data_IF_457683280330
#
_entry.id   IF_457683280330
#
_cell.length_a   1.000
_cell.length_b   1.000
_cell.length_c   1.000
_cell.angle_alpha   90.00
_cell.angle_beta   90.00
_cell.angle_gamma   90.00
#
_symmetry.space_group_name_H-M   'P 1'
#
loop_
_entity.id
_entity.type
_entity.pdbx_description
1 polymer ?
#
# COMPACT_ATOMS: atom_id res chain seq x y z
N UNK A 1 44.44 25.10 -3.05
CA UNK A 1 42.69 24.50 -4.13
C UNK A 1 42.34 23.85 -2.96
N UNK A 2 40.52 24.03 -2.70
CA UNK A 2 40.03 23.76 -1.57
C UNK A 2 38.89 22.93 -2.36
N UNK A 3 39.07 21.57 -1.76
CA UNK A 3 38.27 20.35 -2.24
C UNK A 3 36.70 20.62 -1.72
N UNK A 4 35.70 20.85 -3.05
CA UNK A 4 34.46 21.08 -2.53
C UNK A 4 33.20 20.01 -1.75
N UNK A 5 33.77 20.33 -0.06
CA UNK A 5 32.98 19.30 0.77
C UNK A 5 31.65 18.79 0.43
N UNK A 6 30.55 19.99 -0.78
CA UNK A 6 29.56 19.41 -1.33
C UNK A 6 29.26 18.39 -2.19
N UNK A 7 30.33 17.78 -2.69
CA UNK A 7 30.62 16.93 -3.62
C UNK A 7 31.10 15.75 -3.25
N UNK A 8 30.55 15.73 -1.70
CA UNK A 8 30.13 14.22 -1.16
C UNK A 8 29.22 13.87 -0.60
N UNK A 9 28.45 15.45 -0.31
CA UNK A 9 26.71 14.91 0.30
C UNK A 9 26.06 14.79 -0.82
N UNK A 10 25.84 14.30 -2.10
CA UNK A 10 25.04 14.15 -3.19
C UNK A 10 25.15 12.67 -3.74
N UNK A 11 26.39 12.14 -3.55
CA UNK A 11 26.93 10.67 -4.09
C UNK A 11 26.29 9.85 -2.93
N UNK A 12 25.49 9.59 -1.71
CA UNK A 12 25.27 9.26 -0.61
C UNK A 12 24.40 8.10 -1.71
N UNK A 13 24.82 6.73 -1.44
CA UNK A 13 23.61 5.64 -1.81
C UNK A 13 22.29 6.57 -1.01
N UNK A 14 21.22 6.40 -2.27
CA UNK A 14 19.80 6.39 -1.72
C UNK A 14 20.06 5.34 -0.77
N UNK A 15 19.23 5.76 0.81
CA UNK A 15 18.93 5.16 1.61
C UNK A 15 18.57 3.19 1.39
N UNK A 16 18.00 3.40 0.33
CA UNK A 16 17.75 2.11 -0.05
C UNK A 16 18.89 1.15 -0.42
N UNK A 17 20.05 1.00 -0.14
CA UNK A 17 21.33 0.48 -0.28
C UNK A 17 21.36 -0.76 0.41
N UNK A 18 20.44 -0.53 1.51
CA UNK A 18 21.13 -1.66 2.76
C UNK A 18 19.09 -1.66 3.32
N UNK A 19 18.29 -2.11 2.78
CA UNK A 19 17.35 -2.77 3.35
C UNK A 19 17.01 -4.03 4.05
N UNK A 20 17.03 -3.66 5.83
CA UNK A 20 17.49 -4.59 6.54
C UNK A 20 15.98 -6.18 6.31
N UNK A 21 16.56 -7.20 6.92
CA UNK A 21 15.49 -7.85 7.29
C UNK A 21 14.66 -7.83 8.12
N UNK A 22 14.23 -6.71 8.91
CA UNK A 22 13.59 -6.32 9.76
C UNK A 22 12.74 -5.10 8.63
N UNK A 23 13.18 -4.26 8.13
CA UNK A 23 12.20 -3.71 7.02
C UNK A 23 11.36 -4.18 6.49
N UNK A 24 12.10 -5.69 5.64
CA UNK A 24 11.69 -6.35 4.67
C UNK A 24 10.00 -6.91 5.49
N UNK A 25 10.11 -7.31 6.48
CA UNK A 25 9.49 -7.95 7.82
C UNK A 25 8.04 -7.23 7.75
N UNK A 26 8.76 -5.88 8.43
CA UNK A 26 7.43 -4.68 8.42
C UNK A 26 6.91 -4.38 7.39
N UNK A 27 7.73 -4.23 6.06
CA UNK A 27 6.98 -4.09 5.03
C UNK A 27 5.69 -4.93 4.00
N UNK A 28 6.40 -6.26 4.42
CA UNK A 28 5.73 -7.37 4.21
C UNK A 28 4.12 -7.41 5.09
N UNK A 29 4.27 -7.01 6.18
CA UNK A 29 3.22 -7.30 7.39
C UNK A 29 2.45 -6.49 7.17
N UNK A 30 2.94 -4.84 6.46
CA UNK A 30 1.87 -3.86 6.08
C UNK A 30 1.24 -4.36 5.12
N UNK A 31 1.55 -5.06 3.94
CA UNK A 31 0.67 -5.60 3.02
C UNK A 31 -0.07 -6.65 4.06
N UNK A 32 -0.04 -7.90 4.25
CA UNK A 32 -0.82 -8.95 4.62
C UNK A 32 -1.30 -8.10 5.64
N UNK A 33 -1.59 -7.19 6.49
CA UNK A 33 -2.55 -6.29 7.49
C UNK A 33 -3.77 -6.00 6.57
N UNK A 34 -4.02 -5.92 5.86
CA UNK A 34 -4.75 -5.74 4.28
C UNK A 34 -5.55 -6.78 4.65
N UNK A 35 -5.23 -8.51 5.21
CA UNK A 35 -6.35 -9.51 5.10
C UNK A 35 -6.94 -9.33 6.26
N UNK A 36 -6.78 -8.39 7.05
CA UNK A 36 -7.38 -8.47 8.66
C UNK A 36 -8.97 -8.20 7.55
N UNK A 37 -9.50 -7.77 7.24
CA UNK A 37 -10.51 -7.77 6.48
C UNK A 37 -11.27 -8.72 6.67
N UNK A 38 -11.29 -9.95 6.18
CA UNK A 38 -11.39 -11.24 6.66
C UNK A 38 -11.92 -11.75 8.20
N UNK A 39 -11.29 -10.73 9.14
CA UNK A 39 -11.96 -11.17 10.33
C UNK A 39 -12.44 -10.09 11.07
N UNK A 40 -12.15 -8.53 10.75
CA UNK A 40 -12.63 -7.48 11.77
C UNK A 40 -12.09 -6.47 10.54
N UNK A 41 -13.84 -5.67 9.98
CA UNK A 41 -13.42 -4.38 9.32
C UNK A 41 -13.28 -3.42 10.82
N UNK A 42 -12.66 -2.29 10.57
CA UNK A 42 -11.86 -1.93 9.73
C UNK A 42 -10.38 -2.15 10.09
N UNK A 43 -9.65 -3.39 10.44
CA UNK A 43 -8.58 -3.39 11.15
C UNK A 43 -7.74 -3.51 9.74
N UNK A 44 -8.27 -3.61 8.43
CA UNK A 44 -7.13 -3.61 7.28
C UNK A 44 -7.13 -2.30 6.97
N UNK A 45 -7.40 -1.54 7.08
CA UNK A 45 -7.47 0.32 7.23
C UNK A 45 -6.34 0.70 8.44
N UNK A 46 -6.44 0.30 9.27
CA UNK A 46 -6.13 0.75 10.77
C UNK A 46 -4.89 0.16 10.88
N UNK A 47 -4.53 -0.94 10.42
CA UNK A 47 -3.36 -1.68 10.84
C UNK A 47 -1.93 -1.01 9.87
N UNK A 48 -2.70 -0.70 8.28
CA UNK A 48 -1.67 -0.03 7.73
C UNK A 48 -1.61 1.46 8.02
N UNK A 49 -2.61 1.88 8.22
CA UNK A 49 -2.42 3.23 8.88
C UNK A 49 -1.17 3.77 9.70
N UNK A 50 -1.30 2.68 11.12
CA UNK A 50 -0.64 2.78 12.20
C UNK A 50 0.72 2.37 11.82
N UNK A 51 0.98 1.32 11.29
CA UNK A 51 2.28 1.36 10.39
C UNK A 51 2.85 2.64 10.12
N UNK A 52 1.92 2.90 8.78
CA UNK A 52 2.51 3.88 8.30
C UNK A 52 2.77 5.32 8.95
N UNK A 53 2.29 5.67 9.67
CA UNK A 53 2.68 6.49 11.14
C UNK A 53 3.33 6.45 12.14
N UNK A 54 3.51 5.44 12.33
CA UNK A 54 4.94 4.71 12.94
C UNK A 54 6.77 4.62 12.36
N UNK A 55 6.12 4.80 10.89
CA UNK A 55 7.36 4.52 10.35
C UNK A 55 7.56 5.60 9.31
N UNK A 56 6.81 6.70 9.32
CA UNK A 56 7.26 7.79 8.30
C UNK A 56 8.36 8.75 8.42
N UNK A 57 8.88 8.74 9.58
CA UNK A 57 9.83 9.73 9.85
C UNK A 57 11.11 8.59 10.08
N UNK A 58 11.04 7.35 10.20
CA UNK A 58 12.35 6.42 10.57
C UNK A 58 12.32 5.63 9.41
N UNK A 59 11.75 5.07 8.63
CA UNK A 59 12.34 4.40 7.52
C UNK A 59 11.26 4.56 6.24
N UNK A 60 11.89 5.07 5.27
CA UNK A 60 11.14 5.75 3.80
C UNK A 60 11.03 4.09 3.27
N UNK A 61 11.23 3.17 3.05
CA UNK A 61 11.11 1.60 3.03
C UNK A 61 9.65 0.90 3.25
N UNK A 62 9.92 1.04 4.52
CA UNK A 62 8.87 0.59 5.21
C UNK A 62 7.59 1.10 5.11
N UNK A 63 8.12 3.17 5.60
CA UNK A 63 6.57 3.77 5.47
C UNK A 63 6.17 4.23 3.73
N UNK A 64 6.16 3.81 2.86
CA UNK A 64 6.32 3.88 1.42
C UNK A 64 5.02 2.40 1.19
N UNK A 65 5.82 1.31 1.43
CA UNK A 65 4.77 0.37 1.57
C UNK A 65 3.79 0.01 2.60
N UNK A 66 3.79 0.57 3.53
CA UNK A 66 2.22 0.85 4.55
C UNK A 66 1.36 1.84 4.13
N UNK A 67 1.89 3.30 3.36
CA UNK A 67 1.08 4.02 2.26
C UNK A 67 0.05 3.03 1.29
N UNK A 68 0.93 2.25 0.69
CA UNK A 68 0.76 1.90 -0.65
C UNK A 68 -0.47 0.90 0.38
N UNK A 69 -0.20 0.38 1.29
CA UNK A 69 -0.92 -0.81 1.40
C UNK A 69 -2.54 0.43 2.28
N UNK A 70 -2.29 1.04 2.77
CA UNK A 70 -3.72 2.03 3.14
C UNK A 70 -3.99 2.07 2.34
N UNK A 71 -3.12 3.16 0.90
CA UNK A 71 -4.55 3.69 -0.15
C UNK A 71 -5.03 2.54 -0.95
N UNK A 72 -4.40 1.10 -1.16
CA UNK A 72 -5.14 -0.02 -1.64
C UNK A 72 -6.35 -0.29 -1.43
N UNK A 73 -6.39 -0.72 0.29
CA UNK A 73 -7.28 -1.00 1.44
C UNK A 73 -8.62 0.35 0.88
N UNK A 74 -8.06 1.36 0.90
CA UNK A 74 -9.39 2.70 0.84
C UNK A 74 -9.74 2.55 -0.13
N UNK A 75 -9.18 2.37 -1.58
CA UNK A 75 -9.41 2.18 -2.81
C UNK A 75 -10.30 1.04 -3.01
N UNK A 76 -10.10 -0.49 -2.52
CA UNK A 76 -11.06 -1.54 -2.43
C UNK A 76 -12.59 -0.90 -1.74
N UNK A 77 -12.71 0.08 -1.23
CA UNK A 77 -14.04 0.38 0.15
C UNK A 77 -14.60 1.35 -0.76
N UNK A 78 -13.44 2.34 -1.47
CA UNK A 78 -14.41 2.97 -2.49
C UNK A 78 -15.05 2.96 -3.49
N UNK A 79 -14.52 1.58 -4.08
CA UNK A 79 -15.65 0.76 -5.27
C UNK A 79 -16.28 0.12 -4.55
N UNK A 80 -16.19 -0.61 -4.17
CA UNK A 80 -17.53 -1.39 -2.90
C UNK A 80 -18.53 -0.36 -2.74
N UNK A 81 -18.31 0.67 -2.29
CA UNK A 81 -19.55 1.79 -1.48
C UNK A 81 -20.34 2.09 -3.23
N UNK A 82 -19.71 2.53 -3.71
CA UNK A 82 -19.97 3.07 -5.07
C UNK A 82 -20.85 2.03 -5.92
N UNK A 83 -20.41 0.10 -5.92
CA UNK A 83 -21.34 -0.49 -6.54
C UNK A 83 -22.37 -1.07 -5.35
N UNK A 84 -22.54 -0.40 -4.27
CA UNK A 84 -23.58 -0.47 -3.10
C UNK A 84 -24.54 0.84 -3.65
N UNK A 85 -23.68 1.71 -3.54
CA UNK A 85 -24.70 2.68 -4.15
C UNK A 85 -25.61 2.63 -5.38
N UNK A 86 -24.87 2.00 -6.43
CA UNK A 86 -25.33 1.82 -7.93
C UNK A 86 -26.35 0.76 -8.10
N UNK A 87 -26.28 -0.20 -6.41
CA UNK A 87 -27.60 -1.38 -6.69
C UNK A 87 -28.76 -0.37 -5.93
N UNK A 88 -28.34 0.15 -5.06
CA UNK A 88 -29.30 1.36 -4.21
C UNK A 88 -30.06 2.41 -4.98
N UNK A 89 -29.58 3.12 -5.97
CA UNK A 89 -30.19 3.98 -6.72
C UNK A 89 -31.24 3.49 -7.92
N UNK A 90 -30.65 2.26 -8.02
CA UNK A 90 -31.23 1.13 -9.32
C UNK A 90 -32.46 0.16 -9.25
N UNK A 91 -32.79 0.41 -7.74
CA UNK A 91 -34.11 -0.55 -6.90
C UNK A 91 -33.16 -1.80 -7.40
N UNK A 92 -31.90 -2.09 -7.01
CA UNK A 92 -31.67 -3.34 -7.44
C UNK A 92 -31.21 -4.35 -8.50
N UNK A 93 -31.73 -3.22 -9.95
CA UNK A 93 -30.77 -3.68 -11.57
C UNK A 93 -29.49 -3.72 -11.31
N UNK A 94 -28.92 -2.39 -10.72
CA UNK A 94 -27.87 -2.59 -10.38
C UNK A 94 -26.90 -3.67 -10.05
N UNK A 95 -27.51 -4.62 -9.18
CA UNK A 95 -26.63 -5.93 -8.56
C UNK A 95 -26.27 -6.78 -9.81
N UNK A 96 -26.67 -6.57 -10.70
CA UNK A 96 -26.39 -7.37 -12.09
C UNK A 96 -24.87 -6.88 -12.79
N UNK A 97 -24.20 -5.80 -12.11
CA UNK A 97 -22.87 -5.24 -12.16
C UNK A 97 -22.04 -5.15 -10.86
N UNK A 98 -22.61 -4.74 -9.92
CA UNK A 98 -22.18 -4.85 -8.23
C UNK A 98 -21.64 -6.03 -7.83
N UNK A 99 -22.50 -7.20 -8.26
CA UNK A 99 -21.87 -8.89 -8.13
C UNK A 99 -20.72 -9.17 -8.23
N UNK A 100 -20.34 -9.00 -10.04
CA UNK A 100 -19.25 -8.89 -10.36
C UNK A 100 -17.94 -8.36 -9.77
N UNK A 101 -18.47 -7.08 -9.60
CA UNK A 101 -17.48 -6.04 -8.95
C UNK A 101 -17.08 -6.61 -7.70
N UNK A 102 -17.97 -6.62 -6.82
CA UNK A 102 -17.70 -7.35 -5.33
C UNK A 102 -16.88 -8.56 -5.12
N UNK A 103 -17.64 -9.09 -6.27
CA UNK A 103 -16.73 -10.66 -6.26
C UNK A 103 -15.02 -10.67 -6.78
N UNK A 104 -14.83 -9.85 -7.94
CA UNK A 104 -13.39 -8.98 -7.96
C UNK A 104 -12.24 -7.86 -7.10
N UNK A 105 -13.26 -7.50 -6.47
CA UNK A 105 -12.70 -7.03 -5.07
C UNK A 105 -12.13 -7.85 -4.20
N UNK A 106 -12.93 -8.45 -3.62
CA UNK A 106 -12.68 -10.14 -2.87
C UNK A 106 -11.62 -10.22 -3.21
N UNK A 107 -11.39 -10.78 -4.45
CA UNK A 107 -10.32 -11.80 -5.12
C UNK A 107 -9.22 -10.70 -4.64
N UNK A 108 -9.37 -9.48 -5.68
CA UNK A 108 -8.40 -8.67 -5.37
C UNK A 108 -7.40 -8.25 -3.67
N UNK A 109 -8.39 -8.29 -2.82
CA UNK A 109 -8.22 -7.73 -1.89
C UNK A 109 -7.27 -9.05 -0.98
N UNK A 110 -7.32 -10.34 -1.41
CA UNK A 110 -6.79 -11.00 -0.87
C UNK A 110 -5.49 -11.37 -1.64
N UNK A 111 -5.45 -11.37 -2.74
CA UNK A 111 -4.42 -11.99 -3.74
C UNK A 111 -3.23 -10.65 -3.96
N UNK A 112 -4.07 -9.69 -4.22
CA UNK A 112 -2.55 -8.82 -4.24
C UNK A 112 -1.75 -7.92 -2.95
N UNK A 113 -2.49 -8.29 -1.85
CA UNK A 113 -1.41 -8.23 -0.64
C UNK A 113 -0.40 -8.83 -0.39
N UNK A 114 -0.77 -9.97 -1.04
CA UNK A 114 -0.22 -11.15 -0.71
C UNK A 114 1.51 -11.01 -1.58
N UNK A 115 0.56 -11.05 -3.11
CA UNK A 115 1.99 -10.47 -4.72
C UNK A 115 2.83 -9.52 -4.02
N UNK A 116 2.38 -8.16 -3.42
CA UNK A 116 3.06 -6.99 -3.08
C UNK A 116 4.17 -7.37 -1.95
N UNK A 117 3.01 -8.06 -0.86
CA UNK A 117 3.98 -8.06 0.38
C UNK A 117 5.31 -8.72 -0.20
N UNK A 118 4.71 -10.29 -0.91
CA UNK A 118 6.45 -10.94 -0.64
C UNK A 118 7.16 -10.38 -1.79
N UNK A 119 7.20 -9.02 -2.53
CA UNK A 119 8.02 -8.16 -3.52
C UNK A 119 8.72 -7.74 -2.35
N UNK A 120 7.84 -7.19 -1.58
CA UNK A 120 8.67 -5.77 -0.82
C UNK A 120 9.47 -6.64 0.47
N UNK A 121 9.23 -8.56 0.88
CA UNK A 121 10.16 -9.56 1.71
C UNK A 121 11.32 -9.68 1.12
N UNK A 122 10.95 -9.16 -0.31
CA UNK A 122 12.47 -9.49 -1.48
C UNK A 122 13.43 -8.21 -1.03
N UNK A 123 12.93 -7.05 -0.89
CA UNK A 123 13.35 -5.38 -0.91
C UNK A 123 13.16 -4.66 -2.18
N UNK A 124 12.31 -5.30 -2.73
CA UNK A 124 11.74 -4.84 -4.02
C UNK A 124 10.98 -3.65 -3.76
N UNK A 125 11.01 -2.48 -4.37
CA UNK A 125 9.86 -0.82 -4.13
C UNK A 125 8.91 -1.27 -5.31
N UNK A 126 8.43 -2.30 -5.06
CA UNK A 126 7.18 -3.07 -5.75
C UNK A 126 5.68 -2.13 -5.54
N UNK A 127 5.03 -2.28 -6.89
CA UNK A 127 4.00 -1.13 -6.69
C UNK A 127 2.51 -1.70 -7.45
N UNK A 128 1.62 -1.28 -6.36
CA UNK A 128 -0.09 -1.66 -7.06
C UNK A 128 -0.18 -0.78 -8.25
N UNK A 129 -0.16 -1.40 -8.96
CA UNK A 129 -0.68 -0.38 -10.71
C UNK A 129 -1.46 0.48 -10.41
N UNK A 130 -2.99 0.91 -9.44
CA UNK A 130 -3.48 1.95 -9.73
C UNK A 130 -2.97 2.91 -8.05
N UNK A 131 -2.59 2.72 -7.32
CA UNK A 131 -2.26 3.26 -6.25
C UNK A 131 -0.67 3.46 -5.64
N UNK A 132 0.09 2.56 -6.43
CA UNK A 132 1.39 2.70 -5.81
C UNK A 132 2.21 4.74 -6.53
N UNK A 133 1.78 4.95 -7.47
CA UNK A 133 2.53 6.06 -8.01
C UNK A 133 1.84 7.15 -6.99
N UNK A 134 0.64 6.80 -6.18
CA UNK A 134 -0.24 8.06 -5.61
C UNK A 134 0.84 7.56 -4.42
N UNK A 135 0.86 6.64 -3.60
CA UNK A 135 1.95 6.53 -2.25
C UNK A 135 3.37 6.79 -3.01
N UNK A 136 3.65 6.54 -3.95
CA UNK A 136 5.24 7.12 -3.89
C UNK A 136 5.28 8.73 -4.52
N UNK A 137 4.34 9.73 -5.07
CA UNK A 137 4.02 11.02 -4.94
C UNK A 137 4.24 11.53 -3.52
N UNK A 138 3.20 10.75 -2.81
CA UNK A 138 3.19 11.37 -1.45
C UNK A 138 4.23 11.20 -0.46
N UNK A 139 5.60 10.13 -0.70
CA UNK A 139 6.31 9.93 -0.27
C UNK A 139 7.57 11.06 -0.63
N UNK A 140 7.31 12.00 -2.18
CA UNK A 140 8.62 12.53 -2.31
C UNK A 140 9.84 11.74 -3.04
N UNK A 141 9.23 10.63 -3.43
CA UNK A 141 10.73 9.95 -4.55
C UNK A 141 10.62 9.85 -5.48
N UNK A 142 11.38 11.25 -6.40
CA UNK A 142 11.60 11.91 -7.01
C UNK A 142 12.93 11.84 -7.29
#
# INVERSE_FOLDING_TARGET
MATNDWENRDSGPVEFLTVTDDDKLWALLAHLSGLLVLVAAPANVIAPLILFVLYKDKNRYVAFHALQSLYFQLALIVIGVLAGILAFITLGIGLIVAIPVILGLAVAGIVYPIIVGLHAHRGEMYEYVFVGELARKHMDLY
#
